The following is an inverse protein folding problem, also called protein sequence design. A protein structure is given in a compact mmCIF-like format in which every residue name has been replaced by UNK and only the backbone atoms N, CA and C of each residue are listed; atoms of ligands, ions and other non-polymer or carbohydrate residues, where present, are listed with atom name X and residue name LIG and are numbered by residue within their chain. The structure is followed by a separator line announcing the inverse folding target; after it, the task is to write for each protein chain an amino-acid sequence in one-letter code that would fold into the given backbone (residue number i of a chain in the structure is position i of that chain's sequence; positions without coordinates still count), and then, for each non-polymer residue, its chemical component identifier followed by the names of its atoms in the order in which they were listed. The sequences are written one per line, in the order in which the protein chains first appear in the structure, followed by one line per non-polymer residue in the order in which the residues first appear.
data_IF_711815723472
#
_entry.id   IF_711815723472
#
_cell.length_a   1.000
_cell.length_b   1.000
_cell.length_c   1.000
_cell.angle_alpha   90.00
_cell.angle_beta   90.00
_cell.angle_gamma   90.00
#
_symmetry.space_group_name_H-M   'P 1'
#
loop_
_entity.id
_entity.type
_entity.pdbx_description
1 polymer ?
#
# COMPACT_ATOMS: atom_id res chain seq x y z
N UNK A 1 -9.18 -22.44 -3.68
CA UNK A 1 -9.28 -21.82 -2.62
C UNK A 1 -10.89 -22.30 -1.71
N UNK A 2 -11.97 -22.28 -2.63
CA UNK A 2 -13.53 -22.45 -1.80
C UNK A 2 -13.57 -23.83 -1.78
N UNK A 3 -12.70 -24.83 -1.93
CA UNK A 3 -13.02 -26.33 -1.61
C UNK A 3 -11.89 -26.20 -0.49
N UNK A 4 -10.79 -25.74 -0.81
CA UNK A 4 -9.54 -25.79 0.64
C UNK A 4 -10.27 -25.64 2.11
N UNK A 5 -10.96 -24.14 2.13
CA UNK A 5 -11.15 -23.56 3.31
C UNK A 5 -12.85 -23.71 3.43
N UNK A 6 -13.75 -24.63 2.47
CA UNK A 6 -14.97 -24.77 2.84
C UNK A 6 -15.67 -23.54 3.05
N UNK A 7 -15.65 -22.77 2.04
CA UNK A 7 -16.50 -21.50 2.21
C UNK A 7 -18.00 -21.49 2.43
N UNK A 8 -18.40 -20.84 3.13
CA UNK A 8 -19.84 -21.47 3.15
C UNK A 8 -20.90 -20.33 2.41
N UNK A 9 -20.42 -19.68 1.89
CA UNK A 9 -20.86 -18.17 1.15
C UNK A 9 -20.15 -17.92 0.01
N UNK A 10 -20.13 -19.08 -1.32
CA UNK A 10 -19.12 -18.81 -2.40
C UNK A 10 -19.24 -17.37 -3.26
N UNK A 11 -20.46 -17.28 -3.79
CA UNK A 11 -20.38 -15.69 -4.72
C UNK A 11 -20.17 -14.62 -3.58
N UNK A 12 -20.65 -14.70 -2.38
CA UNK A 12 -19.88 -13.63 -1.55
C UNK A 12 -18.73 -13.39 -1.08
N UNK A 13 -17.86 -14.64 -2.17
CA UNK A 13 -16.65 -14.66 -1.44
C UNK A 13 -15.97 -14.09 -2.57
N UNK A 14 -16.16 -14.70 -3.82
CA UNK A 14 -15.86 -14.53 -5.04
C UNK A 14 -15.95 -12.79 -5.55
N UNK A 15 -17.47 -11.97 -4.99
CA UNK A 15 -17.24 -10.78 -4.97
C UNK A 15 -16.84 -9.86 -4.43
N UNK A 16 -16.04 -10.62 -3.07
CA UNK A 16 -14.71 -9.52 -2.00
C UNK A 16 -13.96 -9.80 -2.76
N UNK A 17 -13.76 -10.98 -3.41
CA UNK A 17 -12.34 -11.06 -3.88
C UNK A 17 -12.01 -10.16 -4.84
N UNK A 18 -12.32 -10.27 -5.97
CA UNK A 18 -12.91 -9.50 -7.02
C UNK A 18 -12.76 -7.97 -6.91
N UNK A 19 -13.46 -7.55 -5.61
CA UNK A 19 -13.84 -6.35 -5.58
C UNK A 19 -12.15 -5.89 -5.06
N UNK A 20 -11.66 -6.24 -3.94
CA UNK A 20 -10.41 -6.28 -3.11
C UNK A 20 -9.53 -6.04 -4.12
N UNK A 21 -9.26 -6.90 -4.82
CA UNK A 21 -8.14 -6.70 -6.51
C UNK A 21 -8.70 -5.78 -6.63
N UNK A 22 -9.52 -4.88 -7.25
CA UNK A 22 -9.91 -3.97 -7.90
C UNK A 22 -9.87 -2.68 -7.46
N UNK A 23 -9.75 -2.74 -6.25
CA UNK A 23 -9.81 -1.56 -5.71
C UNK A 23 -8.14 -1.38 -4.81
N UNK A 24 -7.20 -2.41 -5.19
CA UNK A 24 -5.74 -2.21 -4.58
C UNK A 24 -5.11 -1.48 -5.13
N UNK A 25 -4.05 -0.57 -4.20
CA UNK A 25 -4.23 -0.91 -3.02
C UNK A 25 -5.08 0.00 -1.78
N UNK A 26 -5.69 -0.42 -0.69
CA UNK A 26 -7.02 -0.05 0.13
C UNK A 26 -6.44 -0.79 1.80
N UNK A 27 -7.24 0.52 2.46
CA UNK A 27 -7.15 0.00 3.57
C UNK A 27 -9.12 -0.74 3.72
N UNK A 28 -9.29 -1.75 4.12
CA UNK A 28 -10.16 -2.44 4.09
C UNK A 28 -10.74 -2.60 5.21
N UNK A 29 -12.43 -1.88 5.51
CA UNK A 29 -12.99 -2.63 7.09
C UNK A 29 -13.77 -4.19 6.84
N UNK A 30 -12.92 -4.79 8.35
CA UNK A 30 -13.95 -6.19 7.47
C UNK A 30 -15.08 -5.71 7.95
N UNK A 31 -15.81 -5.05 8.60
CA UNK A 31 -17.18 -4.72 9.01
C UNK A 31 -17.92 -4.01 7.83
N UNK A 32 -17.80 -2.92 7.00
CA UNK A 32 -17.57 -3.03 6.13
C UNK A 32 -17.75 -3.95 4.90
N UNK A 33 -16.81 -4.80 4.49
CA UNK A 33 -16.98 -5.86 3.78
C UNK A 33 -17.80 -6.88 4.03
N UNK A 34 -18.11 -6.99 5.38
CA UNK A 34 -19.39 -8.08 5.87
C UNK A 34 -20.58 -7.64 5.28
N UNK A 35 -21.02 -6.02 5.34
CA UNK A 35 -21.96 -5.44 5.23
C UNK A 35 -22.13 -5.05 3.71
N UNK A 36 -21.22 -5.23 2.98
CA UNK A 36 -20.97 -4.99 1.19
C UNK A 36 -21.29 -6.08 0.29
N UNK A 37 -21.38 -7.36 1.28
CA UNK A 37 -21.07 -8.47 0.46
C UNK A 37 -21.94 -9.60 1.46
N UNK A 38 -22.61 -9.53 2.03
CA UNK A 38 -23.63 -10.07 3.01
C UNK A 38 -23.52 -11.19 3.89
N UNK A 39 -21.86 -10.65 4.62
CA UNK A 39 -21.36 -11.80 5.48
C UNK A 39 -22.22 -11.73 6.78
N UNK A 40 -22.72 -12.62 7.61
CA UNK A 40 -23.34 -12.49 9.16
C UNK A 40 -22.32 -11.46 9.89
N UNK A 41 -21.09 -11.69 9.67
CA UNK A 41 -20.40 -11.07 10.66
C UNK A 41 -18.91 -10.44 10.15
N UNK A 42 -18.31 -9.82 10.80
CA UNK A 42 -16.75 -9.19 10.28
C UNK A 42 -15.84 -10.02 10.44
N UNK A 43 -15.47 -11.34 11.31
CA UNK A 43 -14.72 -12.21 11.58
C UNK A 43 -15.08 -13.18 10.32
N UNK A 44 -15.85 -13.61 9.48
CA UNK A 44 -16.18 -14.54 8.46
C UNK A 44 -15.21 -13.19 7.24
N UNK A 45 -15.51 -11.98 7.46
CA UNK A 45 -14.69 -11.11 5.63
C UNK A 45 -13.39 -11.58 6.47
N UNK A 46 -12.64 -11.00 7.73
CA UNK A 46 -11.11 -11.45 7.91
C UNK A 46 -10.57 -12.89 7.80
N UNK A 47 -11.36 -13.96 8.13
CA UNK A 47 -11.32 -15.31 7.35
C UNK A 47 -10.40 -14.91 5.90
N UNK A 48 -11.77 -14.33 5.11
CA UNK A 48 -11.89 -14.62 3.48
C UNK A 48 -10.45 -14.24 3.29
N UNK A 49 -10.48 -13.09 3.72
CA UNK A 49 -9.34 -11.77 3.52
C UNK A 49 -7.73 -12.77 3.64
N UNK A 50 -7.61 -12.99 4.92
CA UNK A 50 -6.76 -14.25 5.06
C UNK A 50 -6.48 -15.65 4.11
N UNK A 51 -7.95 -16.17 3.87
CA UNK A 51 -7.44 -16.81 2.46
C UNK A 51 -7.05 -16.38 1.50
N UNK A 52 -7.54 -15.22 0.65
CA UNK A 52 -6.74 -14.68 -0.88
C UNK A 52 -5.00 -14.48 -0.15
N UNK A 53 -4.70 -13.88 1.16
CA UNK A 53 -3.80 -13.66 1.53
C UNK A 53 -2.63 -15.42 1.58
N UNK A 54 -3.29 -16.33 2.28
CA UNK A 54 -2.70 -17.79 1.91
C UNK A 54 -2.58 -17.77 0.38
N UNK A 55 -3.84 -17.55 -0.56
CA UNK A 55 -3.64 -18.59 -2.00
C UNK A 55 -2.73 -17.45 -2.87
N UNK A 56 -1.81 -16.17 -2.17
CA UNK A 56 -1.11 -15.34 -2.59
C UNK A 56 -2.27 -14.60 -3.88
N UNK A 57 -3.00 -14.14 -3.37
CA UNK A 57 -3.78 -13.56 -4.55
C UNK A 57 -3.49 -11.52 -3.48
N UNK A 58 -3.87 -11.63 -2.46
CA UNK A 58 -3.16 -10.37 -1.52
C UNK A 58 -2.27 -10.34 -0.85
N UNK A 59 -1.44 -9.52 -0.56
CA UNK A 59 -0.20 -9.03 0.60
C UNK A 59 -0.86 -7.93 1.03
N UNK A 60 -0.29 -8.09 2.34
CA UNK A 60 -0.74 -6.63 3.29
C UNK A 60 -0.22 -5.98 4.36
N UNK A 61 0.00 -4.90 4.32
CA UNK A 61 1.54 -4.09 4.83
C UNK A 61 0.35 -3.05 6.13
N UNK A 62 0.72 -3.44 7.46
CA UNK A 62 0.16 -2.83 8.81
C UNK A 62 0.82 -1.18 8.75
N UNK A 63 -0.19 -1.10 9.55
CA UNK A 63 -0.20 0.84 9.60
C UNK A 63 1.11 1.00 10.91
N UNK A 64 2.02 1.88 10.44
CA UNK A 64 3.34 2.09 11.27
C UNK A 64 2.43 3.12 12.44
N UNK A 65 2.37 2.50 13.60
CA UNK A 65 2.14 2.68 14.87
C UNK A 65 2.94 2.67 15.80
N UNK A 66 3.27 3.61 17.31
CA UNK A 66 3.55 2.96 18.62
C UNK A 66 2.45 1.71 19.17
N UNK A 67 1.28 3.00 18.84
CA UNK A 67 0.03 1.26 19.58
C UNK A 67 0.09 0.18 18.92
N UNK A 68 0.56 -1.00 18.88
CA UNK A 68 0.47 -2.12 18.67
C UNK A 68 -1.24 -2.60 18.18
N UNK A 69 -2.07 -2.20 19.07
CA UNK A 69 -3.59 -2.55 18.56
C UNK A 69 -3.59 -1.96 17.26
N UNK A 70 -3.66 -1.02 17.40
CA UNK A 70 -3.43 0.02 15.77
C UNK A 70 -2.63 -0.97 14.47
N UNK A 71 -1.41 -1.33 15.03
CA UNK A 71 -1.03 -1.73 13.56
C UNK A 71 -1.41 -3.00 13.21
N UNK A 72 -2.14 -4.40 14.19
CA UNK A 72 -2.74 -4.94 14.16
C UNK A 72 -3.91 -5.05 13.23
N UNK A 73 -4.51 -4.10 13.76
CA UNK A 73 -6.02 -4.05 13.15
C UNK A 73 -6.14 -3.14 12.45
N UNK A 74 -5.39 -2.27 11.29
CA UNK A 74 -5.34 -1.68 9.98
C UNK A 74 -4.54 -1.89 9.37
N UNK A 75 -4.55 -2.79 8.32
CA UNK A 75 -3.88 -3.43 7.17
C UNK A 75 -4.32 -2.97 5.84
N UNK A 76 -3.66 -2.22 5.06
CA UNK A 76 -3.55 -2.12 3.54
C UNK A 76 -3.32 -2.88 2.91
N UNK A 77 -4.60 -3.52 2.50
CA UNK A 77 -4.19 -4.46 1.46
C UNK A 77 -3.92 -4.16 0.16
N UNK A 78 -2.69 -4.89 -0.54
CA UNK A 78 -2.29 -4.57 -2.10
C UNK A 78 -2.70 -5.98 -2.72
N UNK A 79 -3.06 -6.20 -4.40
CA UNK A 79 -2.98 -7.20 -5.35
C UNK A 79 -1.82 -7.59 -5.14
N UNK A 80 -1.57 -8.95 -5.22
CA UNK A 80 0.03 -9.32 -5.03
C UNK A 80 1.03 -9.04 -6.84
N UNK A 81 0.08 -9.01 -7.64
CA UNK A 81 0.36 -8.96 -8.83
C UNK A 81 -0.72 -8.06 -9.55
N UNK A 82 0.27 -6.94 -10.40
CA UNK A 82 -0.78 -5.73 -11.30
C UNK A 82 -2.18 -6.48 -12.19
N UNK A 83 -1.44 -7.16 -12.79
CA UNK A 83 -2.13 -7.93 -13.82
C UNK A 83 -3.79 -8.19 -13.15
N UNK A 84 -3.62 -8.92 -11.82
CA UNK A 84 -4.99 -9.18 -10.65
C UNK A 84 -5.72 -8.00 -10.86
N UNK A 85 -5.54 -6.78 -11.29
CA UNK A 85 -6.17 -5.41 -10.99
C UNK A 85 -6.72 -4.92 -12.15
N UNK A 86 -6.88 -5.62 -13.53
CA UNK A 86 -7.45 -5.22 -14.60
C UNK A 86 -8.75 -5.55 -15.09
N UNK A 87 -9.68 -5.66 -14.04
CA UNK A 87 -11.29 -6.38 -14.00
C UNK A 87 -12.00 -4.74 -13.34
N UNK A 88 -11.52 -3.54 -13.73
CA UNK A 88 -12.41 -2.69 -13.28
C UNK A 88 -13.20 -2.55 -14.70
N UNK A 89 -14.74 -3.14 -14.14
CA UNK A 89 -15.50 -3.08 -15.23
C UNK A 89 -15.91 -1.01 -15.81
N UNK A 90 -15.56 -0.25 -14.99
CA UNK A 90 -15.75 1.39 -15.14
C UNK A 90 -14.62 2.22 -14.91
N UNK A 91 -13.19 1.39 -15.24
CA UNK A 91 -12.00 2.05 -15.08
C UNK A 91 -11.69 2.90 -16.46
N UNK A 92 -11.82 3.85 -16.93
CA UNK A 92 -10.97 4.07 -17.91
C UNK A 92 -9.33 3.95 -17.92
N UNK A 93 -8.87 3.26 -18.89
CA UNK A 93 -7.38 2.79 -19.40
C UNK A 93 -6.52 4.02 -19.02
N UNK A 94 -6.19 4.05 -17.56
CA UNK A 94 -5.24 4.90 -17.50
C UNK A 94 -5.29 5.48 -15.78
N UNK A 95 -7.02 5.19 -15.30
CA UNK A 95 -7.20 5.90 -14.42
C UNK A 95 -6.56 5.30 -12.91
N UNK A 96 -5.93 4.19 -12.85
CA UNK A 96 -5.35 3.54 -11.80
C UNK A 96 -3.66 3.52 -11.58
N UNK A 97 -3.08 4.09 -12.84
CA UNK A 97 -1.27 3.95 -12.97
C UNK A 97 -0.80 4.16 -11.73
N UNK A 98 -1.50 5.13 -10.92
CA UNK A 98 -0.69 5.43 -9.68
C UNK A 98 -0.89 3.81 -8.52
N UNK A 99 -1.58 3.65 -8.56
CA UNK A 99 -2.42 2.06 -7.87
C UNK A 99 -0.99 0.76 -8.47
N UNK A 100 -0.65 1.03 -9.30
CA UNK A 100 -0.14 0.00 -10.19
C UNK A 100 1.05 0.52 -9.67
N UNK A 101 1.69 1.59 -10.07
CA UNK A 101 2.44 1.48 -9.50
C UNK A 101 3.11 2.04 -8.02
N UNK A 102 2.24 1.88 -7.14
CA UNK A 102 2.33 1.52 -5.99
C UNK A 102 2.70 0.28 -5.83
N UNK A 103 1.65 -0.44 -6.37
CA UNK A 103 1.86 -2.04 -5.84
C UNK A 103 3.29 -2.64 -6.44
N UNK A 104 3.76 -1.99 -7.75
CA UNK A 104 4.83 -2.81 -7.92
C UNK A 104 6.22 -2.22 -7.13
N UNK A 105 6.35 -0.92 -6.54
CA UNK A 105 7.49 -0.49 -5.39
C UNK A 105 6.70 -1.68 -4.30
N UNK A 106 5.95 -2.00 -3.63
CA UNK A 106 5.57 -2.69 -2.82
C UNK A 106 5.71 -4.23 -2.59
N UNK A 107 6.04 -4.47 -4.11
CA UNK A 107 6.40 -5.79 -4.33
C UNK A 107 7.87 -6.34 -4.71
N UNK A 108 8.33 -4.97 -4.68
CA UNK A 108 10.10 -4.97 -4.76
C UNK A 108 10.17 -4.57 -3.82
N UNK A 109 9.77 -3.70 -2.11
CA UNK A 109 10.32 -3.38 -1.41
C UNK A 109 9.79 -4.97 -0.27
N UNK A 110 8.62 -5.76 -0.52
CA UNK A 110 8.87 -6.79 0.62
C UNK A 110 10.36 -7.64 0.10
N UNK A 111 10.35 -7.99 -1.28
CA UNK A 111 11.42 -8.91 -1.74
C UNK A 111 12.96 -8.47 -0.93
N UNK A 112 13.17 -7.15 -1.18
CA UNK A 112 14.66 -6.77 -0.64
C UNK A 112 14.09 -6.81 0.58
N UNK A 113 13.26 -6.12 1.56
CA UNK A 113 13.06 -6.30 2.82
C UNK A 113 13.19 -7.84 3.48
N UNK A 114 12.72 -8.17 3.48
CA UNK A 114 12.72 -10.21 3.61
C UNK A 114 14.18 -10.34 3.27
N UNK A 115 15.01 -10.03 2.61
CA UNK A 115 16.08 -10.37 2.34
C UNK A 115 17.09 -9.78 2.94
N UNK A 116 16.66 -8.53 3.88
CA UNK A 116 17.89 -7.62 4.50
C UNK A 116 17.23 -7.61 6.11
N UNK A 117 16.55 -8.35 6.22
CA UNK A 117 15.17 -8.54 7.86
C UNK A 117 14.54 -7.46 8.50
N UNK A 118 14.13 -6.88 7.28
CA UNK A 118 13.16 -5.52 7.45
C UNK A 118 11.89 -5.59 7.36
N UNK A 119 11.04 -4.68 8.11
CA UNK A 119 9.44 -4.42 8.03
C UNK A 119 8.93 -3.41 7.04
N UNK A 120 8.00 -3.60 6.29
CA UNK A 120 7.48 -2.41 5.64
C UNK A 120 5.64 -2.13 6.11
N UNK A 121 5.84 -0.71 6.70
CA UNK A 121 5.04 -0.38 6.89
C UNK A 121 4.13 0.57 6.25
N UNK A 122 2.84 1.11 5.84
CA UNK A 122 2.05 2.12 5.47
C UNK A 122 2.12 3.44 6.83
N UNK A 123 2.39 4.65 6.55
CA UNK A 123 2.16 5.82 7.84
C UNK A 123 0.70 6.41 7.27
N UNK A 124 -0.71 6.62 8.22
CA UNK A 124 -1.54 7.53 8.11
C UNK A 124 -1.84 8.42 8.72
N UNK A 125 -2.45 9.63 9.33
CA UNK A 125 -3.54 9.98 9.92
C UNK A 125 -4.12 10.97 9.23
N UNK A 126 -4.87 12.27 10.02
CA UNK A 126 -5.81 12.83 9.43
C UNK A 126 -5.40 14.27 8.53
N UNK A 127 -3.70 14.21 8.23
CA UNK A 127 -3.46 15.17 7.92
C UNK A 127 -2.65 14.62 6.44
N UNK A 128 -2.63 13.47 5.98
CA UNK A 128 -2.00 12.78 5.35
C UNK A 128 -1.64 11.02 5.27
N UNK A 129 -0.79 11.17 4.12
CA UNK A 129 -0.32 9.39 4.03
C UNK A 129 0.66 9.37 3.51
N UNK A 130 1.75 8.76 3.90
CA UNK A 130 3.22 8.11 3.28
C UNK A 130 2.85 6.57 2.85
N UNK A 131 3.10 6.48 1.79
CA UNK A 131 2.68 5.03 1.24
C UNK A 131 3.81 3.80 2.19
N UNK A 132 5.06 3.83 2.81
CA UNK A 132 5.96 3.36 2.50
C UNK A 132 7.23 3.95 3.90
N UNK A 133 6.84 3.24 4.74
CA UNK A 133 7.73 3.28 5.80
C UNK A 133 8.44 1.99 6.13
N UNK A 134 10.16 1.83 5.96
CA UNK A 134 10.83 0.50 6.03
C UNK A 134 11.88 1.02 7.03
N UNK A 135 11.32 -0.27 7.98
CA UNK A 135 12.07 -0.30 9.33
C UNK A 135 12.95 -1.25 9.48
N UNK A 136 14.31 -1.01 10.35
CA UNK A 136 15.16 -2.34 10.87
C UNK A 136 14.63 -2.53 12.44
N UNK A 137 14.02 -2.88 12.64
CA UNK A 137 13.54 -2.96 14.21
C UNK A 137 12.74 -1.81 14.68
N UNK A 138 13.36 -1.20 15.52
CA UNK A 138 12.50 0.00 15.87
C UNK A 138 13.06 1.16 15.01
N UNK A 139 14.27 1.06 14.46
CA UNK A 139 14.57 2.57 13.38
C UNK A 139 14.22 2.48 12.06
N UNK A 140 13.42 3.86 12.12
CA UNK A 140 12.72 3.76 10.51
C UNK A 140 13.90 4.57 9.68
N UNK A 141 13.94 3.48 8.55
CA UNK A 141 15.43 3.51 7.14
C UNK A 141 15.13 4.40 6.27
N UNK A 142 13.99 4.23 6.00
CA UNK A 142 13.24 5.24 5.00
C UNK A 142 11.66 5.69 4.78
N UNK A 143 11.28 6.51 4.27
CA UNK A 143 9.89 6.46 3.90
C UNK A 143 9.67 7.41 2.57
N UNK A 144 9.27 6.00 1.96
CA UNK A 144 8.97 6.58 0.48
C UNK A 144 7.40 6.68 -0.11
N UNK A 145 7.19 7.73 -1.10
CA UNK A 145 6.17 7.92 -1.50
C UNK A 145 5.65 7.79 -2.72
N UNK A 146 5.04 7.42 -3.61
CA UNK A 146 4.55 6.96 -4.76
C UNK A 146 3.84 7.56 -5.22
N UNK A 147 3.70 8.24 -6.71
CA UNK A 147 2.99 9.04 -7.79
C UNK A 147 3.51 8.86 -9.03
N UNK A 148 2.51 8.26 -9.85
CA UNK A 148 3.01 8.11 -11.25
C UNK A 148 3.33 9.59 -12.01
N UNK A 149 2.74 10.47 -11.42
CA UNK A 149 2.73 11.72 -12.37
C UNK A 149 3.22 13.06 -11.28
N UNK A 150 3.94 13.78 -10.99
CA UNK A 150 3.66 15.23 -10.01
C UNK A 150 3.99 16.55 -10.79
N UNK A 151 3.53 16.54 -12.31
CA UNK A 151 3.66 17.49 -12.94
C UNK A 151 2.27 18.79 -12.37
N UNK A 152 1.48 17.75 -11.85
CA UNK A 152 -0.21 18.49 -10.88
C UNK A 152 0.48 19.49 -10.07
N UNK A 153 0.80 20.33 -9.25
CA UNK A 153 1.15 21.09 -8.14
C UNK A 153 0.22 20.75 -7.01
N UNK A 154 -1.16 20.60 -7.50
CA UNK A 154 -2.04 19.99 -6.30
C UNK A 154 -1.08 18.47 -5.98
N UNK A 155 -1.01 17.73 -6.35
CA UNK A 155 -0.39 16.42 -6.81
C UNK A 155 0.64 16.27 -6.20
N UNK A 156 1.71 16.81 -6.48
CA UNK A 156 2.79 17.58 -6.01
C UNK A 156 2.94 17.87 -4.61
N UNK A 157 2.29 19.04 -4.51
CA UNK A 157 2.02 19.04 -2.94
C UNK A 157 1.95 18.21 -1.97
N UNK A 158 0.33 17.00 -2.76
CA UNK A 158 -0.21 16.29 -1.55
C UNK A 158 1.07 15.21 -1.59
N UNK A 159 2.21 14.95 -1.99
CA UNK A 159 2.91 13.67 -1.68
C UNK A 159 4.15 14.39 -1.10
N UNK A 160 4.41 15.42 -1.34
CA UNK A 160 5.60 16.43 -0.44
C UNK A 160 4.93 16.07 0.93
N UNK A 161 3.85 16.34 1.42
CA UNK A 161 3.20 16.64 2.45
C UNK A 161 3.25 15.07 3.15
N UNK A 162 3.17 14.24 2.55
CA UNK A 162 3.42 12.42 3.09
C UNK A 162 4.78 12.49 3.10
N UNK A 163 5.57 12.92 2.53
CA UNK A 163 6.92 12.34 3.27
C UNK A 163 6.92 13.50 4.44
N UNK A 164 6.99 14.54 4.09
CA UNK A 164 6.97 15.88 5.53
C UNK A 164 6.49 15.41 6.60
N UNK A 165 5.31 14.42 6.57
CA UNK A 165 4.27 13.77 7.63
C UNK A 165 5.27 12.56 7.86
N UNK A 166 5.60 11.90 7.55
CA UNK A 166 6.01 10.83 7.59
C UNK A 166 7.69 11.20 8.62
N UNK A 167 8.43 12.25 8.31
CA UNK A 167 9.80 12.76 8.64
C UNK A 167 9.36 13.46 9.98
N UNK A 168 8.16 14.24 10.16
CA UNK A 168 7.45 14.72 11.38
C UNK A 168 7.07 13.51 12.71
N UNK A 169 6.88 12.46 12.02
CA UNK A 169 6.81 11.15 13.05
C UNK A 169 7.72 10.23 13.06
N UNK A 170 8.58 10.11 12.40
CA UNK A 170 9.51 8.83 12.54
C UNK A 170 10.71 10.01 12.30
N UNK A 171 11.15 10.65 12.53
CA UNK A 171 12.11 11.47 12.44
C UNK A 171 13.43 10.50 11.44
N UNK A 172 13.02 10.16 10.62
CA UNK A 172 13.74 9.98 9.36
C UNK A 172 14.07 10.99 8.36
N UNK A 173 15.50 11.12 7.88
CA UNK A 173 15.42 12.03 7.13
C UNK A 173 15.80 11.46 5.75
N UNK A 174 15.84 9.88 5.49
CA UNK A 174 16.15 9.44 4.15
C UNK A 174 14.49 9.19 3.38
N UNK A 175 14.27 10.28 2.69
CA UNK A 175 12.68 10.49 1.94
C UNK A 175 13.09 10.33 0.37
N UNK A 176 11.91 9.57 0.02
CA UNK A 176 12.17 9.16 -1.38
C UNK A 176 10.77 9.49 -2.00
N UNK A 177 10.56 10.19 -2.87
CA UNK A 177 9.35 10.14 -3.91
C UNK A 177 9.60 9.31 -5.58
N UNK A 178 9.01 8.27 -5.38
CA UNK A 178 9.23 7.58 -7.06
C UNK A 178 8.12 8.41 -7.75
N UNK A 179 8.33 7.82 -8.95
CA UNK A 179 7.76 8.39 -9.84
C UNK A 179 7.86 7.35 -10.99
N UNK A 180 7.06 8.13 -12.43
CA UNK A 180 7.15 7.46 -13.56
C UNK A 180 8.53 7.35 -14.15
N UNK A 181 8.47 8.86 -14.73
CA UNK A 181 9.64 9.48 -15.28
C UNK A 181 10.81 10.66 -14.48
N UNK A 182 9.66 11.59 -13.22
CA UNK A 182 10.44 12.90 -13.11
C UNK A 182 11.91 12.31 -12.12
N UNK A 183 12.41 13.36 -12.31
CA UNK A 183 14.00 13.42 -11.44
C UNK A 183 14.38 14.60 -11.02
N UNK A 184 14.41 14.68 -9.37
CA UNK A 184 14.63 15.92 -9.13
C UNK A 184 15.38 15.85 -7.62
N UNK A 185 16.14 16.86 -6.73
CA UNK A 185 16.21 16.60 -5.44
C UNK A 185 15.60 18.10 -5.21
N UNK A 186 14.97 18.38 -4.16
CA UNK A 186 14.26 19.55 -3.75
C UNK A 186 14.59 19.52 -1.85
N UNK A 187 14.53 20.55 -1.40
CA UNK A 187 14.87 20.91 -0.49
C UNK A 187 13.66 21.74 0.68
N UNK A 188 12.57 21.13 1.19
CA UNK A 188 11.56 22.14 2.22
C UNK A 188 11.96 21.90 3.46
N UNK A 189 12.04 23.85 3.96
CA UNK A 189 12.32 23.92 5.24
C UNK A 189 13.63 23.05 5.91
N UNK A 190 14.39 23.10 5.08
CA UNK A 190 16.37 22.43 5.43
C UNK A 190 15.86 20.79 5.46
N UNK A 191 15.03 20.02 4.95
CA UNK A 191 14.44 18.76 4.75
C UNK A 191 14.32 18.25 3.10
N UNK A 192 15.45 17.81 3.10
CA UNK A 192 15.79 16.82 1.55
C UNK A 192 14.92 15.96 1.36
N UNK A 193 14.45 16.38 -0.23
CA UNK A 193 13.71 14.68 -1.14
C UNK A 193 13.85 14.41 -1.62
N UNK A 194 14.60 13.38 -1.52
CA UNK A 194 15.20 12.65 -3.63
C UNK A 194 13.88 12.26 -3.88
N UNK A 195 13.80 13.00 -5.52
CA UNK A 195 12.89 12.27 -6.93
C UNK A 195 13.52 11.39 -7.39
N UNK A 196 12.53 10.12 -7.82
CA UNK A 196 13.52 9.31 -8.91
C UNK A 196 12.38 8.75 -9.60
N UNK A 197 12.57 8.24 -10.71
CA UNK A 197 12.06 7.33 -11.62
C UNK A 197 11.82 5.61 -10.85
N UNK A 198 10.97 5.00 -10.88
CA UNK A 198 10.24 3.69 -10.48
C UNK A 198 11.74 2.78 -10.69
N UNK A 199 12.06 2.90 -12.28
CA UNK A 199 12.81 1.64 -12.99
C UNK A 199 14.39 2.40 -12.18
N UNK A 200 15.04 3.23 -12.25
CA UNK A 200 16.14 3.47 -11.84
C UNK A 200 16.75 3.27 -9.78
N UNK A 201 15.18 3.12 -9.37
CA UNK A 201 15.59 3.11 -7.87
C UNK A 201 15.56 1.14 -7.63
N UNK A 202 14.63 0.42 -8.70
CA UNK A 202 14.25 -0.76 -8.53
C UNK A 202 15.50 -1.49 -9.41
N UNK A 203 16.77 -0.52 -10.24
CA UNK A 203 17.69 -1.39 -10.72
C UNK A 203 18.73 -0.75 -9.94
N UNK A 204 18.94 -0.08 -9.10
CA UNK A 204 19.68 0.16 -8.40
C UNK A 204 20.10 -0.15 -7.24
N UNK A 205 19.50 -1.07 -6.78
CA UNK A 205 19.63 -2.38 -5.52
C UNK A 205 20.11 -3.51 -5.98
#
# INVERSE_FOLDING_TARGET
IEQRYKIAFPAGFENMAHHLLNISPAIASASELAAMFGFKTAHTARNYIEYLKQAYLLVGINKYSAKSKVRITQEKLYAIDVALMNKRENAFAGDNLGWRLETVVLSHLIRRCHYEGQDVYYLKDRSGECDFVVCDGNKVRQCIQVSYCIQNEKTRKREINGLLLAHRQTQCSNLLLLTDHEREDITINGIAIVIRPVYEWACSE
#
